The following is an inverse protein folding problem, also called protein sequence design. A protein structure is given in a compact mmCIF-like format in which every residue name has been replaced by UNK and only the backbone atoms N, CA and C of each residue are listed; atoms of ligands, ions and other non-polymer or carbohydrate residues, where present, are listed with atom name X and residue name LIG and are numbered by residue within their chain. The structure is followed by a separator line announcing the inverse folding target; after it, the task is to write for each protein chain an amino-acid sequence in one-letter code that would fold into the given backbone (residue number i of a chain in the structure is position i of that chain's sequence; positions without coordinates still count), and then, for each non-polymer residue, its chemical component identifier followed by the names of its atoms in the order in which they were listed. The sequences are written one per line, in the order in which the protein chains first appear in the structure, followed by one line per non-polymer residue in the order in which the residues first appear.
data_IF_893492891098
#
_entry.id   IF_893492891098
#
_cell.length_a   1.000
_cell.length_b   1.000
_cell.length_c   1.000
_cell.angle_alpha   90.00
_cell.angle_beta   90.00
_cell.angle_gamma   90.00
#
_symmetry.space_group_name_H-M   'P 1'
#
loop_
_entity.id
_entity.type
_entity.pdbx_description
1 polymer ?
#
# COMPACT_ATOMS: atom_id res chain seq x y z
N UNK A 1 -1.78 5.09 19.34
CA UNK A 1 -0.71 6.21 18.89
C UNK A 1 0.60 5.51 18.54
N UNK A 2 1.12 4.38 19.34
CA UNK A 2 2.27 3.78 19.48
C UNK A 2 2.82 3.22 18.19
N UNK A 3 1.59 2.25 17.27
CA UNK A 3 2.02 1.11 16.33
C UNK A 3 2.06 2.39 14.95
N UNK A 4 1.31 3.33 14.95
CA UNK A 4 1.87 4.56 13.76
C UNK A 4 3.33 5.06 13.70
N UNK A 5 3.85 5.48 15.12
CA UNK A 5 5.30 5.87 15.18
C UNK A 5 6.19 5.08 15.17
N UNK A 6 6.16 3.66 15.57
CA UNK A 6 6.89 2.85 14.54
C UNK A 6 6.90 2.33 13.34
N UNK A 7 5.90 2.54 12.52
CA UNK A 7 5.84 2.11 11.21
C UNK A 7 6.87 3.44 10.59
N UNK A 8 6.59 4.93 10.52
CA UNK A 8 7.16 5.89 10.41
C UNK A 8 8.81 5.58 10.30
N UNK A 9 9.30 4.81 11.49
CA UNK A 9 10.73 5.26 11.69
C UNK A 9 11.48 3.96 10.69
N UNK A 10 10.86 3.54 10.27
CA UNK A 10 11.23 2.09 9.40
C UNK A 10 11.46 2.68 7.81
N UNK A 11 10.81 3.85 7.85
CA UNK A 11 11.03 4.63 6.01
C UNK A 11 11.40 5.94 6.30
N UNK A 12 12.81 5.67 7.17
CA UNK A 12 13.55 7.29 7.35
C UNK A 12 13.13 8.48 7.70
N UNK A 13 12.00 8.48 7.93
CA UNK A 13 11.38 10.03 8.07
C UNK A 13 11.28 10.59 9.33
N UNK A 14 12.32 11.55 9.39
CA UNK A 14 12.37 12.00 10.54
C UNK A 14 11.24 12.66 10.73
N UNK A 15 10.96 12.80 12.25
CA UNK A 15 9.82 13.73 12.92
C UNK A 15 10.46 15.21 13.20
N UNK A 16 10.01 16.37 12.98
CA UNK A 16 10.47 17.08 13.73
C UNK A 16 9.04 17.63 14.54
N UNK A 17 9.19 17.66 15.77
CA UNK A 17 8.59 19.05 16.72
C UNK A 17 8.21 20.00 17.07
N UNK A 18 7.48 20.62 16.23
CA UNK A 18 6.85 22.12 16.93
C UNK A 18 6.36 22.26 18.09
N UNK A 19 6.55 22.99 18.67
CA UNK A 19 6.11 23.25 20.28
C UNK A 19 4.67 23.56 20.59
N UNK A 20 3.67 23.45 19.46
CA UNK A 20 2.35 23.92 19.81
C UNK A 20 1.50 22.36 19.40
N UNK A 21 2.18 20.96 19.70
CA UNK A 21 1.54 20.08 19.67
C UNK A 21 0.93 19.02 18.40
N UNK A 22 1.17 19.93 17.28
CA UNK A 22 0.40 18.89 16.12
C UNK A 22 1.64 18.83 15.19
N UNK A 23 1.44 17.31 14.76
CA UNK A 23 1.99 16.71 13.73
C UNK A 23 1.69 17.15 12.39
N UNK A 24 2.61 18.17 11.86
CA UNK A 24 2.72 18.83 10.72
C UNK A 24 4.38 18.15 10.03
N UNK A 25 4.43 17.60 8.50
CA UNK A 25 4.90 17.31 7.61
C UNK A 25 5.33 18.65 6.55
N UNK A 26 6.51 19.18 6.89
CA UNK A 26 7.19 19.96 6.05
C UNK A 26 8.64 20.02 5.71
N UNK A 27 7.82 20.09 3.66
CA UNK A 27 9.29 19.48 3.12
C UNK A 27 9.46 20.83 2.36
N UNK A 28 11.03 21.33 2.85
CA UNK A 28 12.12 22.48 2.55
C UNK A 28 12.11 22.00 0.71
N UNK A 29 11.82 23.02 0.54
CA UNK A 29 12.16 23.73 -1.15
C UNK A 29 13.36 24.44 -1.77
N UNK A 30 14.56 23.63 -1.76
CA UNK A 30 14.78 24.80 -2.65
C UNK A 30 14.93 25.85 -3.69
N UNK A 31 14.85 26.45 -3.91
CA UNK A 31 14.43 27.51 -4.85
C UNK A 31 15.32 27.32 -6.34
N UNK A 32 15.16 26.67 -7.37
CA UNK A 32 15.93 27.87 -8.53
C UNK A 32 14.78 27.99 -9.75
N UNK A 33 14.26 28.87 -9.90
CA UNK A 33 13.51 28.86 -11.36
C UNK A 33 14.48 29.15 -12.09
N UNK A 34 13.60 28.60 -13.26
CA UNK A 34 14.24 29.47 -14.71
C UNK A 34 12.34 29.69 -15.50
N UNK A 35 12.22 30.80 -15.88
CA UNK A 35 11.11 31.41 -16.46
C UNK A 35 10.52 31.05 -18.13
N UNK A 36 9.36 30.45 -18.40
CA UNK A 36 9.06 30.74 -19.50
C UNK A 36 7.13 30.34 -19.60
N UNK A 37 7.18 31.21 -20.99
CA UNK A 37 5.59 32.16 -20.97
C UNK A 37 4.66 31.10 -21.17
N UNK A 38 3.08 31.77 -21.40
CA UNK A 38 1.89 30.81 -21.71
C UNK A 38 1.57 30.82 -22.91
N UNK A 39 0.88 29.56 -23.26
CA UNK A 39 0.48 28.65 -23.97
C UNK A 39 0.11 27.56 -24.43
N UNK A 40 -1.32 27.99 -24.40
CA UNK A 40 -2.41 26.52 -24.97
C UNK A 40 -3.29 25.71 -24.01
N UNK A 41 -4.47 25.98 -23.68
CA UNK A 41 -5.14 24.83 -23.32
C UNK A 41 -5.28 23.78 -23.16
N UNK A 42 -5.24 23.16 -22.43
CA UNK A 42 -5.08 21.92 -22.25
C UNK A 42 -5.25 21.30 -21.14
N UNK A 43 -5.94 20.85 -20.16
CA UNK A 43 -5.91 19.97 -18.94
C UNK A 43 -4.75 19.32 -19.14
N UNK A 44 -4.22 18.98 -18.60
CA UNK A 44 -2.78 17.89 -18.74
C UNK A 44 -3.80 16.58 -18.57
N UNK A 45 -3.21 15.62 -19.12
CA UNK A 45 -4.20 14.17 -18.76
C UNK A 45 -3.86 13.59 -17.48
N UNK A 46 -3.22 13.91 -16.83
CA UNK A 46 -3.01 13.63 -15.76
C UNK A 46 -4.01 13.90 -14.29
N UNK A 47 -4.67 15.12 -14.91
CA UNK A 47 -6.05 15.65 -13.25
C UNK A 47 -7.43 15.21 -13.83
N UNK A 48 -7.58 14.16 -14.89
CA UNK A 48 -8.64 13.97 -15.30
C UNK A 48 -8.89 12.46 -14.04
N UNK A 49 -9.66 12.94 -13.00
CA UNK A 49 -10.25 12.34 -11.84
C UNK A 49 -10.23 10.81 -11.96
N UNK A 50 -9.87 9.96 -10.97
CA UNK A 50 -9.65 8.62 -10.66
C UNK A 50 -8.70 7.94 -11.74
N UNK A 51 -7.81 8.01 -11.63
CA UNK A 51 -7.08 6.66 -11.80
C UNK A 51 -8.12 5.59 -11.68
N UNK A 52 -8.88 5.19 -12.69
CA UNK A 52 -9.05 3.30 -12.63
C UNK A 52 -8.59 2.60 -12.16
N UNK A 53 -7.78 2.41 -10.79
CA UNK A 53 -7.47 1.49 -10.29
C UNK A 53 -7.71 0.06 -10.51
N UNK A 54 -7.37 -0.43 -11.59
CA UNK A 54 -7.79 -1.93 -11.80
C UNK A 54 -7.15 -2.45 -11.18
N UNK A 55 -7.66 -3.43 -10.44
CA UNK A 55 -7.99 -3.82 -8.87
C UNK A 55 -6.89 -4.24 -8.55
N UNK A 56 -6.19 -3.50 -7.03
CA UNK A 56 -5.18 -3.88 -6.94
C UNK A 56 -4.58 -5.22 -6.83
N UNK A 57 -3.35 -5.76 -7.23
CA UNK A 57 -3.08 -7.39 -7.76
C UNK A 57 -3.54 -8.00 -6.16
N UNK A 58 -4.61 -9.16 -6.39
CA UNK A 58 -4.51 -10.03 -5.32
C UNK A 58 -3.19 -10.66 -5.54
N UNK A 59 -2.91 -10.88 -4.04
CA UNK A 59 -1.58 -11.95 -4.14
C UNK A 59 -1.95 -12.86 -4.92
N UNK A 60 -1.00 -13.84 -5.57
CA UNK A 60 -1.83 -14.90 -6.28
C UNK A 60 -2.06 -15.78 -5.29
N UNK A 61 -3.26 -16.40 -5.62
CA UNK A 61 -4.32 -17.39 -4.21
C UNK A 61 -2.91 -18.12 -3.80
N UNK A 62 -2.51 -18.20 -2.35
CA UNK A 62 -1.54 -19.12 -1.51
C UNK A 62 -2.19 -20.56 -1.50
N UNK A 63 -1.23 -21.10 -2.96
CA UNK A 63 -1.41 -22.41 -3.36
C UNK A 63 -1.16 -23.40 -1.92
N UNK A 64 -2.28 -23.27 -1.52
CA UNK A 64 -2.83 -24.52 -0.31
C UNK A 64 -1.31 -25.40 -0.09
N UNK A 65 -1.07 -25.33 0.93
CA UNK A 65 -0.03 -26.09 2.13
C UNK A 65 -0.53 -27.25 1.68
N UNK A 66 -1.95 -27.79 1.83
CA UNK A 66 -1.98 -29.36 1.63
C UNK A 66 -1.37 -30.01 0.20
N UNK A 67 -0.75 -29.79 -0.92
CA UNK A 67 0.13 -30.19 -1.69
C UNK A 67 1.21 -30.69 -1.31
N UNK A 68 1.94 -32.02 -1.87
CA UNK A 68 2.60 -32.54 -1.25
C UNK A 68 4.23 -31.69 -1.42
N UNK A 69 4.50 -30.79 -0.68
CA UNK A 69 5.50 -29.92 -0.73
C UNK A 69 6.77 -30.59 0.43
N UNK A 70 7.97 -29.92 0.27
CA UNK A 70 9.62 -30.43 1.19
C UNK A 70 10.09 -29.19 1.99
N UNK A 71 9.56 -29.94 3.35
CA UNK A 71 10.41 -29.41 4.66
C UNK A 71 11.72 -29.27 4.53
N UNK A 72 12.55 -27.96 4.22
CA UNK A 72 13.62 -28.48 3.88
C UNK A 72 14.35 -28.09 5.16
N UNK A 73 14.01 -27.72 6.39
CA UNK A 73 14.78 -27.28 7.75
C UNK A 73 13.60 -27.39 8.68
N UNK A 74 14.05 -27.73 9.90
CA UNK A 74 13.17 -27.25 11.31
C UNK A 74 11.69 -28.42 10.98
N UNK A 75 10.63 -27.39 11.98
CA UNK A 75 9.88 -28.39 12.33
C UNK A 75 8.78 -27.33 11.40
N UNK A 76 8.32 -28.33 10.08
CA UNK A 76 7.25 -27.96 9.53
C UNK A 76 5.78 -28.20 9.81
N UNK A 77 5.76 -28.94 11.15
CA UNK A 77 4.25 -29.08 11.25
C UNK A 77 3.57 -28.31 12.72
N UNK A 78 4.40 -28.59 13.45
CA UNK A 78 4.33 -27.85 14.62
C UNK A 78 5.24 -26.81 15.22
N UNK A 79 6.25 -25.72 14.52
CA UNK A 79 7.12 -25.35 15.12
C UNK A 79 7.68 -24.53 14.17
N UNK A 80 8.80 -24.17 14.21
CA UNK A 80 9.66 -23.18 13.34
C UNK A 80 10.19 -23.86 11.64
N UNK A 81 10.21 -23.63 10.64
CA UNK A 81 11.04 -24.60 9.74
C UNK A 81 11.27 -23.84 7.91
N UNK A 82 10.99 -24.13 7.25
CA UNK A 82 11.67 -23.61 5.97
C UNK A 82 10.64 -24.65 5.10
N UNK A 83 10.06 -24.39 4.36
CA UNK A 83 8.90 -25.26 3.60
C UNK A 83 9.03 -25.06 2.22
N UNK A 84 9.11 -25.84 0.82
CA UNK A 84 9.09 -25.24 -0.32
C UNK A 84 7.98 -26.11 -0.48
N UNK A 85 6.83 -25.17 -1.17
CA UNK A 85 5.78 -25.29 -2.01
C UNK A 85 5.69 -26.01 -3.61
N UNK A 86 4.91 -26.95 -3.64
CA UNK A 86 5.00 -27.87 -5.09
C UNK A 86 5.47 -26.86 -6.14
N UNK A 87 4.54 -25.87 -6.26
CA UNK A 87 4.80 -24.31 -7.48
C UNK A 87 6.30 -23.42 -6.92
N UNK A 88 7.12 -24.06 -6.05
CA UNK A 88 8.29 -23.14 -5.85
C UNK A 88 8.50 -22.47 -4.97
N UNK A 89 7.23 -21.92 -5.04
CA UNK A 89 7.54 -20.86 -3.14
C UNK A 89 8.12 -21.42 -1.91
N UNK A 90 8.44 -20.45 -1.32
CA UNK A 90 9.69 -20.70 0.05
C UNK A 90 8.78 -19.90 0.97
N UNK A 91 8.42 -20.72 1.86
CA UNK A 91 7.72 -20.12 3.39
C UNK A 91 8.88 -20.32 4.36
N UNK A 92 9.00 -19.69 5.46
CA UNK A 92 9.81 -19.30 6.35
C UNK A 92 9.21 -18.74 7.58
N UNK A 93 9.16 -19.79 8.29
CA UNK A 93 8.35 -18.96 9.64
C UNK A 93 7.91 -20.35 10.48
N UNK A 94 6.91 -20.13 11.41
CA UNK A 94 6.05 -21.08 11.94
C UNK A 94 4.60 -21.64 11.50
N UNK A 95 4.80 -22.84 12.00
CA UNK A 95 3.79 -23.42 11.67
C UNK A 95 2.80 -24.12 12.80
N UNK A 96 1.43 -24.91 12.22
CA UNK A 96 0.79 -24.92 13.30
C UNK A 96 0.17 -25.98 12.29
N UNK A 97 -0.28 -27.59 12.82
CA UNK A 97 -0.73 -28.55 11.88
C UNK A 97 -0.96 -28.57 10.53
N UNK A 98 1.07 -28.58 10.54
CA UNK A 98 1.36 -28.47 9.00
C UNK A 98 1.31 -27.34 7.87
N UNK A 99 0.49 -26.09 8.63
CA UNK A 99 0.28 -24.79 8.20
C UNK A 99 0.83 -23.62 8.41
N UNK A 100 1.29 -22.69 7.85
CA UNK A 100 1.51 -21.83 8.40
C UNK A 100 1.12 -20.93 8.91
N UNK A 101 1.44 -20.18 10.26
CA UNK A 101 0.71 -19.81 11.09
C UNK A 101 1.77 -18.62 12.01
N UNK A 102 1.04 -17.85 12.48
CA UNK A 102 2.21 -16.94 13.39
C UNK A 102 3.36 -15.90 12.67
N UNK A 103 4.19 -16.28 12.94
CA UNK A 103 5.08 -15.27 12.23
C UNK A 103 5.55 -16.05 10.95
N UNK A 104 6.18 -15.30 9.62
CA UNK A 104 6.98 -15.96 8.58
C UNK A 104 6.57 -15.09 7.42
N UNK A 105 7.74 -15.38 6.39
CA UNK A 105 8.19 -14.75 5.01
C UNK A 105 8.00 -16.10 4.57
N UNK A 106 7.01 -15.32 3.29
CA UNK A 106 7.56 -16.11 1.93
C UNK A 106 7.56 -15.55 0.82
N UNK A 107 8.65 -16.49 -0.06
CA UNK A 107 9.17 -15.57 -1.56
C UNK A 107 8.16 -16.95 -2.63
N UNK A 108 7.43 -15.75 -3.12
CA UNK A 108 6.10 -16.82 -3.99
C UNK A 108 6.90 -17.20 -5.57
N UNK A 109 6.74 -18.01 -5.88
CA UNK A 109 7.11 -18.41 -7.42
C UNK A 109 7.05 -17.31 -8.23
N UNK A 110 5.99 -16.32 -8.71
CA UNK A 110 5.83 -15.15 -9.34
C UNK A 110 6.95 -14.13 -8.85
N UNK A 111 7.99 -14.35 -8.07
CA UNK A 111 8.56 -13.17 -7.31
C UNK A 111 8.32 -12.85 -6.32
N UNK A 112 7.25 -12.30 -6.12
CA UNK A 112 6.49 -11.25 -5.05
C UNK A 112 7.21 -11.39 -3.49
N UNK A 113 7.05 -10.93 -2.78
CA UNK A 113 7.34 -11.19 -1.33
C UNK A 113 6.02 -10.72 -0.33
N UNK A 114 6.37 -11.66 0.55
CA UNK A 114 5.49 -11.21 2.20
C UNK A 114 6.32 -11.47 3.05
N UNK A 115 6.04 -10.56 3.95
CA UNK A 115 6.61 -11.14 5.58
C UNK A 115 5.58 -10.00 6.55
N UNK A 116 5.32 -11.41 7.00
CA UNK A 116 4.14 -10.92 8.00
C UNK A 116 3.64 -11.93 9.28
N UNK A 117 2.32 -11.79 9.71
CA UNK A 117 1.50 -12.76 10.19
C UNK A 117 0.46 -13.61 9.63
N UNK A 118 0.60 -15.01 9.32
CA UNK A 118 0.22 -15.77 8.85
C UNK A 118 -1.25 -16.75 10.18
N UNK A 119 -2.53 -16.95 9.35
CA UNK A 119 -3.19 -17.69 10.28
C UNK A 119 -4.09 -18.43 9.38
N UNK A 120 -3.40 -20.07 9.75
CA UNK A 120 -3.68 -20.91 8.99
C UNK A 120 -3.46 -21.11 7.79
N UNK A 121 -2.38 -21.23 6.53
CA UNK A 121 -2.19 -20.55 5.62
C UNK A 121 -2.46 -19.20 5.08
N UNK A 122 -2.92 -18.58 5.54
CA UNK A 122 -3.25 -16.75 5.19
C UNK A 122 -2.72 -16.05 5.27
N UNK A 123 -2.10 -14.48 4.94
CA UNK A 123 -1.77 -13.46 5.28
C UNK A 123 -2.60 -13.31 6.15
N UNK A 124 -2.65 -12.58 7.39
CA UNK A 124 -2.93 -12.07 8.38
C UNK A 124 -2.34 -10.88 9.28
N UNK A 125 -3.01 -10.11 10.00
CA UNK A 125 -2.63 -9.16 11.36
C UNK A 125 -1.25 -8.15 10.07
N UNK A 126 -0.44 -7.97 11.04
CA UNK A 126 0.49 -6.84 10.40
C UNK A 126 1.45 -7.83 9.18
N UNK A 127 1.66 -6.77 7.76
CA UNK A 127 2.47 -7.59 6.91
C UNK A 127 2.76 -6.57 6.31
N UNK A 128 4.16 -7.07 5.35
CA UNK A 128 4.92 -6.32 4.30
C UNK A 128 4.60 -7.08 3.32
N UNK A 129 3.89 -6.38 1.60
CA UNK A 129 3.93 -7.44 0.39
C UNK A 129 5.31 -6.41 -0.09
N UNK A 130 5.63 -6.78 -0.91
CA UNK A 130 6.49 -5.99 -2.31
C UNK A 130 6.28 -7.15 -3.70
N UNK A 131 5.58 -6.64 -4.56
CA UNK A 131 5.42 -6.91 -5.75
C UNK A 131 6.86 -7.10 -6.73
N UNK A 132 7.36 -8.35 -6.94
CA UNK A 132 8.30 -9.21 -7.66
C UNK A 132 8.51 -8.51 -9.16
N UNK A 133 9.70 -8.65 -9.39
CA UNK A 133 10.31 -8.25 -10.73
C UNK A 133 9.51 -8.62 -11.84
N UNK A 134 8.71 -9.48 -11.91
CA UNK A 134 7.73 -10.06 -13.26
C UNK A 134 6.73 -9.39 -13.06
N UNK A 135 5.97 -8.85 -12.36
CA UNK A 135 4.90 -8.21 -12.26
C UNK A 135 4.60 -6.40 -12.81
N UNK A 136 3.58 -6.19 -13.78
CA UNK A 136 3.19 -4.72 -13.65
C UNK A 136 3.56 -3.83 -12.61
N UNK A 137 3.53 -4.03 -11.34
CA UNK A 137 3.16 -3.49 -10.17
C UNK A 137 4.49 -3.69 -9.32
N UNK A 138 5.62 -4.05 -10.41
CA UNK A 138 7.23 -4.25 -9.77
C UNK A 138 7.49 -3.06 -8.77
N UNK A 139 8.11 -3.99 -7.67
CA UNK A 139 8.16 -2.91 -6.55
C UNK A 139 7.41 -2.06 -5.94
N UNK A 140 6.33 -2.33 -6.29
CA UNK A 140 5.02 -1.55 -5.56
C UNK A 140 5.34 -2.54 -3.65
N UNK A 141 4.53 -1.59 -2.88
CA UNK A 141 4.59 -2.32 -1.98
C UNK A 141 3.35 -2.08 -1.02
N UNK A 142 2.68 -2.45 -0.73
CA UNK A 142 2.20 -2.75 0.90
C UNK A 142 2.70 -2.60 2.37
N UNK A 143 2.10 -2.02 3.26
CA UNK A 143 2.63 -2.27 4.50
C UNK A 143 1.39 -1.90 5.64
N UNK A 144 1.12 -2.77 5.83
CA UNK A 144 -0.48 -2.94 7.05
C UNK A 144 -0.71 -3.98 7.30
N UNK A 145 -2.43 -3.52 7.38
CA UNK A 145 -3.13 -4.64 8.53
C UNK A 145 -3.48 -5.74 6.83
N UNK A 146 -3.92 -7.17 7.28
CA UNK A 146 -4.69 -7.96 6.32
C UNK A 146 -5.21 -8.75 7.32
N UNK A 147 -6.00 -9.70 6.18
CA UNK A 147 -7.25 -10.22 6.76
C UNK A 147 -7.48 -11.02 5.50
N UNK A 148 -7.27 -12.68 6.17
CA UNK A 148 -7.29 -13.70 4.66
C UNK A 148 -6.66 -13.43 3.71
N UNK A 149 -5.52 -13.30 3.51
CA UNK A 149 -5.12 -12.48 2.05
C UNK A 149 -5.30 -11.44 1.14
N UNK A 150 -5.89 -10.50 2.02
CA UNK A 150 -7.04 -9.28 1.43
C UNK A 150 -6.36 -8.28 2.51
N UNK A 151 -5.51 -6.86 1.92
CA UNK A 151 -5.13 -5.76 2.49
C UNK A 151 -6.77 -5.16 3.60
N UNK A 152 -6.55 -4.94 4.41
CA UNK A 152 -7.69 -4.55 5.29
C UNK A 152 -7.16 -3.52 6.30
N UNK A 153 -7.90 -2.72 7.10
CA UNK A 153 -7.50 -1.80 8.18
C UNK A 153 -6.58 -0.82 7.63
N UNK A 154 -5.58 -0.26 8.23
CA UNK A 154 -5.04 0.90 8.00
C UNK A 154 -3.68 0.28 7.00
N UNK A 155 -3.15 0.92 6.13
CA UNK A 155 -1.83 0.79 5.57
C UNK A 155 -1.57 1.60 4.77
N UNK A 156 -0.57 1.45 4.06
CA UNK A 156 0.88 2.25 3.60
C UNK A 156 0.23 1.69 2.14
N UNK A 157 0.52 2.02 0.92
CA UNK A 157 0.75 1.57 -0.16
C UNK A 157 2.11 2.60 -1.19
N UNK A 158 3.20 2.26 -1.54
CA UNK A 158 3.99 2.77 -2.46
C UNK A 158 4.22 2.22 -3.71
N UNK A 159 4.01 3.31 -4.36
CA UNK A 159 3.89 2.75 -6.06
C UNK A 159 5.80 3.02 -6.51
N UNK A 160 5.69 1.55 -6.79
CA UNK A 160 7.67 1.23 -6.91
C UNK A 160 7.61 1.97 -8.42
N UNK A 161 9.22 2.15 -8.74
CA UNK A 161 9.80 2.91 -9.78
C UNK A 161 9.36 2.44 -10.62
N UNK A 162 9.17 1.06 -11.03
CA UNK A 162 9.09 0.45 -12.63
C UNK A 162 7.23 0.49 -12.49
N UNK A 163 6.36 1.28 -11.62
CA UNK A 163 4.83 1.23 -11.58
C UNK A 163 4.70 2.14 -12.88
N UNK A 164 3.53 1.99 -13.35
CA UNK A 164 2.63 3.44 -13.87
C UNK A 164 2.31 4.29 -13.37
N UNK A 165 2.69 4.12 -11.77
CA UNK A 165 2.53 5.18 -10.69
C UNK A 165 3.24 5.50 -10.22
N UNK A 166 4.62 5.35 -10.46
CA UNK A 166 5.94 5.54 -10.07
C UNK A 166 5.52 6.84 -8.95
N UNK A 167 6.03 6.51 -7.67
CA UNK A 167 6.35 7.62 -6.86
C UNK A 167 5.12 8.41 -6.06
N UNK A 168 3.77 7.65 -6.85
CA UNK A 168 2.57 8.01 -5.65
C UNK A 168 2.63 7.38 -4.20
N UNK A 169 1.97 7.38 -3.82
CA UNK A 169 1.47 7.20 -2.04
C UNK A 169 0.07 7.14 -1.74
N UNK A 170 -0.87 5.84 -1.39
CA UNK A 170 -1.72 5.73 -0.16
C UNK A 170 -1.43 5.72 1.18
N UNK A 171 -2.14 6.64 1.79
CA UNK A 171 -2.02 6.02 3.01
C UNK A 171 -3.53 6.32 3.94
N UNK A 172 -4.04 4.76 3.99
CA UNK A 172 -5.59 5.00 4.88
C UNK A 172 -5.80 3.37 4.87
N UNK A 173 -7.50 3.60 5.23
CA UNK A 173 -7.96 2.73 5.57
C UNK A 173 -8.18 1.50 4.13
N UNK A 174 -8.40 0.41 4.62
CA UNK A 174 -8.86 -0.66 3.65
C UNK A 174 -9.35 -1.57 3.81
N UNK A 175 -10.46 -1.59 2.84
CA UNK A 175 -11.43 -3.19 3.18
C UNK A 175 -11.47 -3.85 1.54
N UNK A 176 -11.18 -5.28 2.08
CA UNK A 176 -11.43 -6.39 1.08
C UNK A 176 -10.37 -6.16 0.12
N UNK A 177 -9.16 -5.72 0.15
CA UNK A 177 -8.52 -5.15 -0.82
C UNK A 177 -8.38 -3.42 -1.16
N UNK A 178 -9.38 -2.87 -1.12
CA UNK A 178 -9.84 -1.36 -1.66
C UNK A 178 -9.91 -0.63 -0.75
N UNK A 179 -9.15 0.63 -1.02
CA UNK A 179 -9.40 1.95 -0.20
C UNK A 179 -10.67 2.43 -0.01
N UNK A 180 -10.78 2.81 1.31
CA UNK A 180 -12.35 2.56 1.88
C UNK A 180 -11.98 3.31 3.33
N UNK A 181 -12.94 4.25 3.60
CA UNK A 181 -13.02 4.58 5.16
C UNK A 181 -11.94 5.97 4.79
N UNK A 182 -11.22 6.63 5.76
CA UNK A 182 -10.16 7.54 5.82
C UNK A 182 -9.35 7.63 5.15
N UNK A 183 -8.38 8.30 4.13
CA UNK A 183 -7.24 8.28 3.51
C UNK A 183 -6.76 9.61 3.15
N UNK A 184 -5.20 9.42 2.76
CA UNK A 184 -4.40 10.42 2.13
C UNK A 184 -4.14 9.39 0.56
N UNK A 185 -4.27 10.30 -0.47
CA UNK A 185 -3.54 9.58 -1.92
C UNK A 185 -2.98 10.94 -2.08
N UNK A 186 -1.42 10.97 -2.46
CA UNK A 186 -0.01 11.50 -2.73
C UNK A 186 0.10 11.24 -4.32
N UNK A 187 0.08 12.42 -5.31
CA UNK A 187 0.59 11.72 -6.50
C UNK A 187 1.72 12.38 -6.52
N UNK A 188 2.85 11.90 -7.00
CA UNK A 188 4.17 11.85 -7.77
C UNK A 188 4.33 13.58 -8.61
N UNK A 189 3.59 14.26 -8.93
CA UNK A 189 3.04 15.08 -9.52
C UNK A 189 3.18 16.55 -8.27
N UNK A 190 2.94 15.81 -7.54
CA UNK A 190 2.56 16.56 -5.93
C UNK A 190 0.97 17.33 -5.54
N UNK A 191 0.05 16.72 -6.37
CA UNK A 191 -1.24 16.77 -5.94
C UNK A 191 -1.62 16.12 -4.90
N UNK A 192 -2.52 16.43 -4.07
CA UNK A 192 -2.89 15.48 -2.99
C UNK A 192 -4.81 15.70 -2.63
N UNK A 193 -5.18 14.14 -2.48
CA UNK A 193 -6.40 13.82 -1.53
C UNK A 193 -6.62 13.65 -0.63
N UNK A 194 -7.36 14.31 0.84
CA UNK A 194 -7.43 13.67 2.11
C UNK A 194 -8.78 13.83 2.25
N UNK A 195 -9.47 13.12 2.48
CA UNK A 195 -10.69 12.36 2.79
C UNK A 195 -11.36 11.08 2.77
N UNK A 196 -12.87 11.08 2.93
CA UNK A 196 -13.70 9.73 2.72
C UNK A 196 -13.25 9.23 1.22
N UNK A 197 -13.33 7.63 1.58
CA UNK A 197 -12.69 6.71 0.49
C UNK A 197 -14.13 5.61 0.16
N UNK A 198 -14.43 5.08 -0.50
CA UNK A 198 -15.22 4.36 -0.85
C UNK A 198 -14.85 3.10 -2.07
N UNK A 199 -14.62 2.29 -2.18
CA UNK A 199 -14.52 0.94 -3.16
C UNK A 199 -12.99 2.02 -4.10
N UNK A 200 -12.22 2.76 -3.56
CA UNK A 200 -11.21 3.01 -4.00
C UNK A 200 -11.81 4.41 -4.96
N UNK A 201 -12.71 4.87 -4.75
CA UNK A 201 -13.02 6.19 -5.30
C UNK A 201 -12.60 7.30 -4.26
N UNK A 202 -12.78 8.29 -4.57
CA UNK A 202 -12.89 9.57 -3.67
C UNK A 202 -14.64 9.34 -3.52
N UNK A 203 -14.86 9.76 -1.41
CA UNK A 203 -16.30 9.69 -1.63
C UNK A 203 -16.28 11.00 -0.53
N UNK A 204 -17.96 10.88 0.48
CA UNK A 204 -18.00 12.02 1.53
C UNK A 204 -17.34 13.21 1.48
N UNK A 205 -17.10 13.28 2.72
CA UNK A 205 -16.11 14.63 2.87
C UNK A 205 -14.77 14.58 2.03
N UNK A 206 -14.10 15.67 1.52
CA UNK A 206 -12.98 15.54 1.17
C UNK A 206 -11.99 16.98 0.99
N UNK A 207 -11.16 17.03 0.55
CA UNK A 207 -10.12 18.05 0.23
C UNK A 207 -9.33 17.95 -1.15
N UNK A 208 -9.22 18.03 -2.58
CA UNK A 208 -8.31 17.90 -3.14
C UNK A 208 -7.64 19.40 -3.55
N UNK A 209 -6.08 19.37 -3.22
CA UNK A 209 -5.17 19.93 -3.46
C UNK A 209 -4.54 20.08 -5.13
N UNK A 210 -4.74 20.75 -6.16
CA UNK A 210 -4.09 20.67 -7.10
C UNK A 210 -2.57 21.41 -7.07
N UNK A 211 -1.46 20.67 -8.20
CA UNK A 211 -0.59 21.40 -8.44
C UNK A 211 -0.06 23.19 -8.71
N UNK A 212 -1.40 23.89 -9.14
CA UNK A 212 -1.83 24.91 -9.03
C UNK A 212 -2.06 25.43 -7.71
N UNK A 213 -2.09 24.84 -6.88
CA UNK A 213 -2.30 25.05 -5.62
C UNK A 213 -4.09 25.20 -5.31
N UNK A 214 -4.47 25.48 -6.19
CA UNK A 214 -6.24 25.14 -6.10
C UNK A 214 -6.48 24.32 -4.97
N UNK A 215 -7.25 24.50 -4.24
CA UNK A 215 -8.22 23.57 -3.01
C UNK A 215 -9.46 23.51 -3.52
N UNK A 216 -9.98 22.18 -3.90
CA UNK A 216 -11.59 21.79 -4.07
C UNK A 216 -12.02 21.41 -2.33
N UNK A 217 -12.71 21.56 -1.15
CA UNK A 217 -13.26 21.24 -0.43
C UNK A 217 -14.60 21.16 -0.66
N UNK A 218 -15.17 19.79 -0.11
CA UNK A 218 -16.43 19.64 -0.19
C UNK A 218 -17.04 18.25 -0.28
N UNK A 219 -18.12 18.13 -1.06
CA UNK A 219 -18.83 16.21 -0.75
C UNK A 219 -18.63 16.01 -2.31
N UNK A 220 -17.97 14.55 -2.14
CA UNK A 220 -17.16 14.06 -3.39
C UNK A 220 -18.30 12.38 -3.65
N UNK A 221 -18.48 12.16 -4.79
CA UNK A 221 -19.09 11.33 -5.00
C UNK A 221 -18.19 10.79 -6.27
N UNK A 222 -17.63 9.01 -6.46
CA UNK A 222 -17.06 8.32 -7.07
C UNK A 222 -16.08 9.38 -8.13
N UNK A 223 -15.31 10.11 -7.27
CA UNK A 223 -14.50 11.03 -8.23
C UNK A 223 -14.58 12.46 -8.12
N UNK A 224 -15.79 12.26 -8.77
CA UNK A 224 -16.82 13.86 -9.00
C UNK A 224 -16.93 14.39 -7.43
N UNK A 225 -16.29 16.27 -7.38
CA UNK A 225 -17.03 16.92 -6.91
C UNK A 225 -18.12 17.44 -6.71
N UNK A 226 -18.98 17.62 -5.83
CA UNK A 226 -20.26 17.86 -5.94
C UNK A 226 -20.01 19.72 -5.31
N UNK A 227 -19.23 20.26 -4.87
CA UNK A 227 -19.16 21.25 -4.60
C UNK A 227 -19.84 21.24 -2.42
N UNK A 228 -19.83 22.35 -1.96
CA UNK A 228 -19.96 22.85 -0.38
C UNK A 228 -21.84 22.03 -0.37
#
# INVERSE_FOLDING_TARGET
MVFIQEMIMKLGMIPQTTATGVLTFAVAVFLSLPSCSPGSNGADRKDDAAANFDTMPTPPDAVSSRGKGQCLKGDCEKGSGTYIQPNGSRYTGTFKDGVPHGKGRVEFANGDLYDGEWNNDRMHGAGTYVFGSNSPSAGDRYVGEWQNDMMHGKGVYTFGPRSQFAGDTYVGEYRFGKKNGFGTYRWSNGSRYEGEWMNDNFHGTGSYLGTDGKVLKGRWENDTFLGK
#
